data_IF_813084660580
#
_entry.id   IF_813084660580
#
_cell.length_a   1.000
_cell.length_b   1.000
_cell.length_c   1.000
_cell.angle_alpha   90.00
_cell.angle_beta   90.00
_cell.angle_gamma   90.00
#
_symmetry.space_group_name_H-M   'P 1'
#
loop_
_entity.id
_entity.type
_entity.pdbx_description
1 polymer ?
#
# COMPACT_ATOMS: atom_id res chain seq x y z
N UNK A 1 18.33 28.92 13.73
CA UNK A 1 18.14 28.36 12.57
C UNK A 1 18.52 29.56 11.61
N UNK A 2 19.34 29.55 10.50
CA UNK A 2 19.07 30.99 9.51
C UNK A 2 18.38 30.27 8.32
N UNK A 3 17.31 31.63 7.92
CA UNK A 3 16.57 31.17 6.54
C UNK A 3 16.88 30.22 5.76
N UNK A 4 17.94 30.40 5.28
CA UNK A 4 19.31 30.08 4.06
C UNK A 4 19.70 28.21 4.62
N UNK A 5 19.92 27.96 6.12
CA UNK A 5 19.96 26.62 5.91
C UNK A 5 18.08 25.43 5.86
N UNK A 6 17.34 26.94 6.47
CA UNK A 6 16.04 26.10 5.79
C UNK A 6 15.85 25.85 4.47
N UNK A 7 16.14 26.90 3.59
CA UNK A 7 15.76 26.59 2.48
C UNK A 7 16.42 25.42 1.69
N UNK A 8 17.79 25.50 2.04
CA UNK A 8 18.94 24.51 1.85
C UNK A 8 18.66 22.97 2.07
N UNK A 9 17.83 22.90 3.50
CA UNK A 9 17.33 21.50 3.75
C UNK A 9 15.93 20.94 3.02
N UNK A 10 15.23 21.94 2.59
CA UNK A 10 13.98 21.33 1.92
C UNK A 10 14.34 21.65 0.58
N UNK A 11 15.16 22.04 0.20
CA UNK A 11 15.83 21.92 -0.90
C UNK A 11 16.38 20.59 -1.10
N UNK A 12 16.85 20.00 -0.06
CA UNK A 12 17.67 18.82 -0.62
C UNK A 12 16.58 17.62 -0.09
N UNK A 13 15.59 17.62 0.64
CA UNK A 13 14.69 17.21 0.54
C UNK A 13 13.67 16.54 -0.07
N UNK A 14 13.50 17.83 -1.14
CA UNK A 14 12.63 17.42 -2.36
C UNK A 14 13.68 16.82 -3.46
N UNK A 15 14.72 17.40 -3.45
CA UNK A 15 16.07 16.39 -4.70
C UNK A 15 15.97 14.94 -4.68
N UNK A 16 15.88 14.55 -3.12
CA UNK A 16 15.92 13.19 -2.33
C UNK A 16 14.42 12.56 -2.57
N UNK A 17 13.52 13.25 -2.69
CA UNK A 17 11.82 12.70 -2.93
C UNK A 17 12.27 12.49 -3.98
N UNK A 18 12.39 13.65 -5.58
CA UNK A 18 12.19 13.16 -6.66
C UNK A 18 13.21 12.44 -7.14
N UNK A 19 14.62 12.13 -6.78
CA UNK A 19 15.28 10.66 -7.14
C UNK A 19 14.95 9.69 -7.05
N UNK A 20 14.29 9.65 -5.22
CA UNK A 20 13.27 8.50 -4.76
C UNK A 20 12.48 7.94 -6.00
N UNK A 21 11.55 8.88 -6.17
CA UNK A 21 10.50 8.67 -7.61
C UNK A 21 10.85 8.58 -8.46
N UNK A 22 11.97 8.98 -8.99
CA UNK A 22 12.24 8.62 -10.29
C UNK A 22 12.58 7.36 -10.33
N UNK A 23 13.56 6.98 -9.71
CA UNK A 23 14.19 5.66 -8.86
C UNK A 23 13.02 4.18 -9.10
N UNK A 24 12.17 4.96 -8.44
CA UNK A 24 10.97 4.22 -8.43
C UNK A 24 10.22 3.52 -9.65
N UNK A 25 10.11 4.86 -10.39
CA UNK A 25 9.65 4.65 -11.54
C UNK A 25 10.38 4.01 -12.91
N UNK A 26 11.31 3.88 -12.60
CA UNK A 26 12.45 3.28 -13.44
C UNK A 26 12.46 1.81 -13.34
N UNK A 27 12.01 1.17 -11.93
CA UNK A 27 11.95 0.35 -11.22
C UNK A 27 10.67 -0.42 -11.58
N UNK A 28 9.75 0.38 -11.49
CA UNK A 28 8.36 0.07 -12.04
C UNK A 28 7.88 -0.66 -13.39
N UNK A 29 8.84 0.99 -14.29
CA UNK A 29 8.82 0.38 -15.88
C UNK A 29 9.08 -0.31 -16.55
N UNK A 30 10.64 -0.81 -15.77
CA UNK A 30 11.75 -1.50 -16.67
C UNK A 30 11.03 -2.91 -17.34
N UNK A 31 11.08 -3.13 -18.69
CA UNK A 31 10.88 -4.23 -19.00
C UNK A 31 11.79 -5.72 -18.44
N UNK A 32 11.16 -6.69 -18.04
CA UNK A 32 11.67 -7.50 -17.53
C UNK A 32 11.53 -9.12 -18.41
N UNK A 33 12.51 -9.88 -18.95
CA UNK A 33 11.81 -11.21 -19.32
C UNK A 33 11.04 -11.81 -17.90
N UNK A 34 10.62 -12.79 -18.40
CA UNK A 34 9.38 -13.60 -17.26
C UNK A 34 10.31 -14.07 -16.07
N UNK A 35 11.54 -14.76 -16.60
CA UNK A 35 12.70 -15.18 -15.74
C UNK A 35 13.18 -14.39 -14.26
N UNK A 36 13.53 -13.09 -15.00
CA UNK A 36 13.80 -11.85 -14.41
C UNK A 36 13.15 -11.10 -13.81
N UNK A 37 11.96 -11.24 -13.63
CA UNK A 37 10.60 -11.06 -13.02
C UNK A 37 10.41 -11.91 -11.90
N UNK A 38 10.58 -13.44 -12.09
CA UNK A 38 10.54 -14.34 -11.09
C UNK A 38 11.72 -13.88 -9.70
N UNK A 39 12.98 -14.00 -10.54
CA UNK A 39 13.95 -13.47 -9.62
C UNK A 39 13.97 -12.40 -8.62
N UNK A 40 13.35 -11.21 -9.40
CA UNK A 40 12.64 -9.66 -8.85
C UNK A 40 12.16 -10.12 -7.57
N UNK A 41 10.90 -10.89 -7.81
CA UNK A 41 9.44 -11.07 -6.58
C UNK A 41 10.50 -11.93 -6.05
N UNK A 42 10.83 -12.95 -6.38
CA UNK A 42 11.60 -14.05 -5.14
C UNK A 42 12.79 -13.42 -4.18
N UNK A 43 13.16 -12.37 -4.66
CA UNK A 43 14.18 -11.19 -3.96
C UNK A 43 13.39 -10.25 -3.29
N UNK A 44 12.25 -10.08 -3.79
CA UNK A 44 11.08 -8.91 -2.52
C UNK A 44 10.44 -9.62 -1.66
N UNK A 45 10.52 -11.10 -1.86
CA UNK A 45 9.57 -11.30 -0.76
C UNK A 45 10.35 -11.93 -0.13
N UNK A 46 11.29 -12.50 -0.22
CA UNK A 46 12.75 -12.12 0.74
C UNK A 46 13.22 -11.86 1.85
N UNK A 47 13.20 -10.36 0.98
CA UNK A 47 13.61 -9.06 1.41
C UNK A 47 12.32 -8.85 2.80
N UNK A 48 10.98 -8.69 2.29
CA UNK A 48 9.88 -8.62 2.62
C UNK A 48 9.72 -9.41 4.06
N UNK A 49 10.20 -11.08 4.08
CA UNK A 49 9.72 -11.78 5.41
C UNK A 49 11.33 -11.46 6.20
N UNK A 50 12.60 -10.92 5.55
CA UNK A 50 13.83 -10.88 6.32
C UNK A 50 13.32 -9.90 7.18
N UNK A 51 12.50 -8.61 6.93
CA UNK A 51 12.01 -7.02 7.43
C UNK A 51 11.03 -7.55 8.38
N UNK A 52 10.22 -8.06 7.94
CA UNK A 52 9.21 -8.58 8.98
C UNK A 52 9.33 -9.63 9.75
N UNK A 53 10.09 -10.38 10.08
CA UNK A 53 11.12 -11.17 10.88
C UNK A 53 12.02 -9.84 12.11
N UNK A 54 12.60 -9.10 11.65
CA UNK A 54 13.65 -8.60 12.21
C UNK A 54 12.84 -7.36 13.87
N UNK A 55 12.07 -6.48 13.14
CA UNK A 55 11.21 -5.83 14.23
C UNK A 55 9.93 -5.52 14.02
N UNK A 56 9.40 -4.97 15.13
CA UNK A 56 7.71 -4.38 14.84
C UNK A 56 7.72 -2.60 15.14
N UNK A 57 8.99 -2.24 13.99
CA UNK A 57 9.75 -0.71 13.88
C UNK A 57 8.47 0.15 12.95
N UNK A 58 8.00 1.27 13.31
CA UNK A 58 7.22 1.93 12.43
C UNK A 58 8.23 1.97 11.17
N UNK A 59 9.55 2.18 11.18
CA UNK A 59 10.26 2.10 10.05
C UNK A 59 10.49 0.71 9.04
N UNK A 60 9.79 -0.14 9.53
CA UNK A 60 9.80 -1.68 9.33
C UNK A 60 8.52 -1.38 8.56
N UNK A 61 7.85 -1.17 9.50
CA UNK A 61 5.91 -0.91 8.83
C UNK A 61 6.09 -0.39 7.74
N UNK A 62 6.66 0.84 7.24
CA UNK A 62 6.87 1.73 6.00
C UNK A 62 7.43 1.53 5.04
N UNK A 63 8.38 0.72 5.42
CA UNK A 63 9.05 0.10 4.42
C UNK A 63 8.96 -1.61 3.61
N UNK A 64 8.36 -2.14 4.51
CA UNK A 64 7.13 -3.32 3.60
C UNK A 64 5.73 -2.73 2.92
N UNK A 65 4.99 -1.26 3.66
CA UNK A 65 4.32 -0.60 2.95
C UNK A 65 4.86 -0.40 0.95
N UNK A 66 5.98 0.31 0.90
CA UNK A 66 6.85 0.89 0.54
C UNK A 66 6.89 -0.33 -1.13
N UNK A 67 7.44 -1.47 -0.34
CA UNK A 67 7.91 -2.26 -1.13
C UNK A 67 6.32 -2.76 -1.76
N UNK A 68 5.72 -3.53 -1.13
CA UNK A 68 3.87 -3.95 -1.28
C UNK A 68 3.66 -3.10 -2.09
N UNK A 69 3.53 -1.53 -2.35
CA UNK A 69 2.90 -0.47 -3.12
C UNK A 69 4.07 -0.85 -4.48
N UNK A 70 5.35 -0.49 -4.47
CA UNK A 70 6.20 -0.85 -5.63
C UNK A 70 5.73 -2.20 -6.58
N UNK A 71 5.73 -3.17 -5.88
CA UNK A 71 5.30 -4.29 -6.49
C UNK A 71 3.72 -4.20 -7.38
N UNK A 72 3.06 -4.02 -6.63
CA UNK A 72 1.60 -3.44 -7.21
C UNK A 72 1.76 -2.68 -8.42
N UNK A 73 2.43 -1.65 -8.05
CA UNK A 73 2.86 -0.34 -9.11
C UNK A 73 3.37 -1.12 -10.64
N UNK A 74 4.52 -2.18 -10.27
CA UNK A 74 5.23 -2.85 -11.45
C UNK A 74 3.74 -3.69 -11.95
N UNK A 75 3.19 -4.61 -11.11
CA UNK A 75 2.25 -5.54 -12.09
C UNK A 75 1.03 -4.55 -12.30
N UNK A 76 0.62 -3.64 -12.09
CA UNK A 76 0.14 -3.04 -12.71
C UNK A 76 0.64 -1.90 -13.71
N UNK A 77 1.49 -2.09 -14.52
CA UNK A 77 2.12 -1.03 -15.16
C UNK A 77 2.35 -2.42 -15.99
N UNK A 78 2.79 -3.63 -16.03
CA UNK A 78 2.61 -4.97 -17.05
C UNK A 78 1.48 -4.86 -17.43
N UNK A 79 0.45 -4.84 -16.66
CA UNK A 79 -0.98 -5.14 -17.12
C UNK A 79 -1.77 -4.40 -17.93
N UNK A 80 -0.98 -3.29 -17.45
CA UNK A 80 -2.16 -1.93 -18.54
C UNK A 80 -1.51 -2.28 -19.78
N UNK A 81 0.08 -2.95 -20.17
CA UNK A 81 0.23 -2.83 -21.35
C UNK A 81 -0.31 -4.18 -22.05
N UNK A 82 -0.33 -5.28 -21.27
CA UNK A 82 -0.75 -6.86 -21.50
C UNK A 82 -2.25 -6.66 -22.24
N UNK A 83 -3.07 -5.42 -21.40
CA UNK A 83 -4.21 -4.80 -22.37
C UNK A 83 -4.34 -3.91 -23.16
N UNK A 84 -3.01 -2.98 -23.22
CA UNK A 84 -3.13 -2.28 -24.10
C UNK A 84 -3.07 -2.87 -25.68
N UNK A 85 -1.65 -3.85 -25.32
CA UNK A 85 -1.17 -4.53 -26.71
C UNK A 85 -2.12 -5.54 -27.40
N UNK A 86 -3.36 -6.32 -26.36
CA UNK A 86 -4.61 -6.88 -26.88
C UNK A 86 -5.03 -6.06 -27.99
N UNK A 87 -5.77 -4.96 -27.39
CA UNK A 87 -6.44 -4.15 -27.83
C UNK A 87 -5.99 -3.23 -29.47
N UNK A 88 -4.18 -3.23 -29.24
CA UNK A 88 -3.87 -2.42 -30.51
C UNK A 88 -3.68 -3.77 -31.50
N UNK A 89 -3.99 -5.00 -31.21
CA UNK A 89 -3.69 -6.09 -32.19
C UNK A 89 -5.09 -6.16 -33.32
N UNK A 90 -5.33 -5.98 -34.71
CA UNK A 90 -5.95 -5.78 -35.42
C UNK A 90 -6.58 -7.17 -35.89
N UNK A 91 -6.24 -8.39 -35.36
CA UNK A 91 -6.45 -9.68 -35.17
C UNK A 91 -7.57 -9.91 -33.45
N UNK A 92 -7.46 -9.40 -32.55
CA UNK A 92 -8.56 -9.44 -31.65
C UNK A 92 -9.53 -8.54 -32.07
N UNK A 93 -11.08 -9.21 -31.93
CA UNK A 93 -11.87 -9.22 -31.53
C UNK A 93 -12.45 -8.10 -30.93
N UNK A 94 -12.64 -6.23 -31.01
CA UNK A 94 -12.69 -6.08 -29.49
C UNK A 94 -14.29 -5.78 -28.94
N UNK A 95 -14.88 -6.58 -29.29
CA UNK A 95 -16.58 -6.99 -28.67
C UNK A 95 -16.15 -8.62 -27.88
N UNK A 96 -15.01 -9.27 -28.50
CA UNK A 96 -14.92 -10.33 -28.27
C UNK A 96 -15.39 -10.98 -26.13
N UNK A 97 -15.42 -11.88 -26.11
CA UNK A 97 -15.72 -12.44 -24.51
C UNK A 97 -14.47 -12.07 -23.83
N UNK A 98 -13.19 -12.53 -24.46
CA UNK A 98 -12.04 -12.41 -24.07
C UNK A 98 -11.98 -11.02 -23.66
N UNK A 99 -12.55 -9.95 -24.42
CA UNK A 99 -11.97 -8.09 -23.83
C UNK A 99 -12.77 -7.94 -22.79
N UNK A 100 -14.06 -8.51 -22.92
CA UNK A 100 -14.74 -7.98 -21.65
C UNK A 100 -14.32 -8.42 -20.48
N UNK A 101 -13.97 -10.15 -20.26
CA UNK A 101 -13.38 -10.82 -19.24
C UNK A 101 -11.89 -10.18 -18.90
N UNK A 102 -11.47 -9.58 -19.70
CA UNK A 102 -9.43 -9.05 -19.66
C UNK A 102 -9.71 -7.72 -18.81
N UNK A 103 -10.94 -6.81 -19.44
CA UNK A 103 -11.83 -5.90 -18.85
C UNK A 103 -12.22 -5.49 -17.26
N UNK A 104 -12.64 -6.29 -16.73
CA UNK A 104 -13.46 -6.94 -15.80
C UNK A 104 -12.41 -6.62 -14.67
N UNK A 105 -11.78 -7.74 -15.38
CA UNK A 105 -10.41 -8.24 -14.59
C UNK A 105 -9.40 -7.20 -14.31
N UNK A 106 -9.04 -5.85 -15.15
CA UNK A 106 -8.69 -4.87 -15.10
C UNK A 106 -8.94 -4.12 -14.12
N UNK A 107 -10.59 -3.72 -13.64
CA UNK A 107 -11.00 -2.98 -12.87
C UNK A 107 -11.43 -3.44 -11.42
N UNK A 108 -11.35 -5.08 -11.19
CA UNK A 108 -11.57 -5.60 -10.47
C UNK A 108 -9.87 -5.19 -9.88
N UNK A 109 -8.90 -5.27 -10.31
CA UNK A 109 -7.46 -5.65 -9.85
C UNK A 109 -7.05 -3.66 -9.72
N UNK A 110 -7.27 -2.80 -10.30
CA UNK A 110 -7.78 -1.65 -10.13
C UNK A 110 -8.25 -0.87 -8.83
N UNK A 111 -9.56 -1.64 -8.57
CA UNK A 111 -9.77 -1.75 -6.92
C UNK A 111 -9.53 -2.12 -6.10
N UNK A 112 -8.84 -3.09 -6.30
CA UNK A 112 -7.94 -4.05 -5.27
C UNK A 112 -6.81 -3.04 -4.75
N UNK A 113 -5.92 -2.76 -5.80
CA UNK A 113 -4.54 -1.80 -5.50
C UNK A 113 -5.29 -0.43 -4.78
N UNK A 114 -6.40 0.12 -5.38
CA UNK A 114 -7.18 1.33 -4.30
C UNK A 114 -6.91 1.17 -3.12
N UNK A 115 -8.13 -0.06 -2.77
CA UNK A 115 -8.24 -0.08 -1.59
C UNK A 115 -7.09 -0.48 -0.78
N UNK A 116 -5.96 -1.35 -1.29
CA UNK A 116 -4.90 -1.19 -0.46
C UNK A 116 -3.63 -0.03 -0.42
N UNK A 117 -3.97 1.09 -1.24
CA UNK A 117 -3.34 2.23 -1.03
C UNK A 117 -3.92 3.24 0.50
N UNK A 118 -5.14 3.00 -0.03
CA UNK A 118 -5.86 3.98 0.81
C UNK A 118 -6.07 3.18 2.47
N UNK A 119 -5.96 2.03 2.76
CA UNK A 119 -5.36 0.95 3.71
C UNK A 119 -4.06 1.43 4.43
N UNK A 120 -3.32 1.73 3.50
CA UNK A 120 -1.53 2.05 3.67
C UNK A 120 -1.68 3.60 4.64
N UNK A 121 -2.85 4.28 3.65
CA UNK A 121 -2.74 6.03 3.74
C UNK A 121 -3.52 5.99 5.53
N UNK A 122 -4.29 5.54 5.54
CA UNK A 122 -4.58 5.46 6.83
C UNK A 122 -4.18 4.62 8.37
N UNK A 123 -2.96 3.35 7.91
CA UNK A 123 -2.41 2.89 8.64
C UNK A 123 -1.17 3.80 8.89
N UNK A 124 -0.43 4.59 8.00
CA UNK A 124 0.53 5.30 7.80
C UNK A 124 0.04 6.86 9.10
N UNK A 125 -1.03 7.17 8.87
CA UNK A 125 -1.61 8.54 9.47
C UNK A 125 -2.76 8.52 10.47
N UNK A 126 -2.01 7.55 11.65
CA UNK A 126 -3.07 7.11 12.77
C UNK A 126 -3.34 8.54 13.42
N UNK A 127 -4.56 8.83 13.91
CA UNK A 127 -4.97 9.59 14.21
C UNK A 127 -4.79 9.88 15.75
N UNK A 128 -4.05 10.41 16.22
CA UNK A 128 -3.67 11.10 18.20
C UNK A 128 -4.49 12.03 18.43
N UNK A 129 -5.53 11.46 18.70
CA UNK A 129 -6.30 12.57 19.63
C UNK A 129 -5.44 12.59 20.77
N UNK A 130 -5.05 14.08 21.34
CA UNK A 130 -4.97 14.11 23.01
C UNK A 130 -6.45 13.51 23.67
N UNK A 131 -6.14 13.16 24.96
CA UNK A 131 -7.07 12.81 25.61
C UNK A 131 -7.73 13.74 26.35
N UNK A 132 -9.10 13.49 26.43
CA UNK A 132 -9.61 14.50 27.05
C UNK A 132 -9.69 13.98 28.89
N UNK A 133 -9.23 15.10 29.33
CA UNK A 133 -9.82 15.03 31.21
C UNK A 133 -11.37 14.40 31.34
N UNK A 134 -11.63 13.21 32.08
CA UNK A 134 -12.43 13.37 32.26
C UNK A 134 -12.66 14.35 33.57
N UNK A 135 -14.19 14.48 33.87
CA UNK A 135 -14.41 15.29 34.84
C UNK A 135 -14.42 14.51 35.78
N UNK A 136 -14.56 15.21 37.05
CA UNK A 136 -13.90 15.34 38.57
C UNK A 136 -14.99 14.30 39.37
N UNK A 137 -16.54 14.33 38.52
CA UNK A 137 -17.33 13.24 39.50
C UNK A 137 -17.78 12.36 38.77
N UNK A 138 -17.47 10.85 38.94
CA UNK A 138 -17.64 9.79 38.63
C UNK A 138 -19.65 9.90 37.62
N UNK A 139 -20.39 10.70 38.90
CA UNK A 139 -22.15 11.09 37.85
C UNK A 139 -22.00 12.16 36.38
N UNK A 140 -20.95 12.20 36.53
CA UNK A 140 -20.88 12.94 34.95
C UNK A 140 -19.97 12.22 33.59
N UNK A 141 -19.72 11.03 34.67
CA UNK A 141 -19.18 10.23 33.58
C UNK A 141 -19.95 9.62 32.13
N UNK A 142 -19.61 9.73 31.13
CA UNK A 142 -20.42 9.47 29.51
C UNK A 142 -20.77 7.56 30.28
N UNK A 143 -21.57 7.19 30.06
CA UNK A 143 -22.11 5.47 30.26
C UNK A 143 -21.36 5.28 28.42
N UNK A 144 -20.66 3.82 28.79
CA UNK A 144 -20.31 3.38 27.43
C UNK A 144 -20.48 2.19 27.96
N UNK A 145 -21.10 1.44 26.86
CA UNK A 145 -21.30 0.22 26.38
C UNK A 145 -20.56 -0.68 25.60
N UNK A 146 -19.73 -1.85 26.11
CA UNK A 146 -19.02 -2.41 25.31
C UNK A 146 -19.44 -3.28 25.07
N UNK A 147 -20.02 -3.52 23.80
CA UNK A 147 -20.51 -4.58 22.73
C UNK A 147 -19.34 -5.64 22.51
N UNK A 148 -19.04 -6.79 22.72
CA UNK A 148 -18.38 -7.95 22.04
C UNK A 148 -19.00 -8.56 21.66
N UNK A 149 -19.03 -8.25 19.93
CA UNK A 149 -19.04 -9.83 19.08
C UNK A 149 -18.35 -10.93 19.27
N UNK A 150 -19.46 -12.00 19.70
CA UNK A 150 -18.53 -12.98 19.80
C UNK A 150 -19.39 -14.41 19.26
N UNK A 151 -18.81 -15.10 18.21
CA UNK A 151 -19.32 -16.21 17.43
C UNK A 151 -19.10 -17.75 18.26
N UNK A 152 -19.87 -18.21 19.01
CA UNK A 152 -19.83 -19.68 19.34
C UNK A 152 -18.51 -19.83 20.67
N UNK A 153 -18.09 -18.68 20.80
CA UNK A 153 -17.15 -18.64 22.15
C UNK A 153 -17.13 -19.45 23.28
N UNK A 154 -16.42 -20.01 24.25
CA UNK A 154 -16.58 -20.27 25.54
C UNK A 154 -16.90 -18.88 26.44
N UNK A 155 -17.45 -18.28 27.46
CA UNK A 155 -17.69 -17.63 28.33
C UNK A 155 -16.32 -17.44 29.07
N UNK A 156 -15.66 -18.44 29.16
CA UNK A 156 -13.90 -18.04 29.94
C UNK A 156 -12.91 -17.31 29.09
N UNK A 157 -13.26 -17.04 27.39
CA UNK A 157 -12.53 -16.19 26.73
C UNK A 157 -13.20 -14.69 26.91
N UNK A 158 -14.38 -14.66 27.28
CA UNK A 158 -15.11 -13.00 27.31
C UNK A 158 -15.03 -12.42 28.60
N UNK A 159 -14.71 -12.91 29.72
CA UNK A 159 -15.01 -12.71 31.03
C UNK A 159 -13.20 -12.20 31.17
#
# INVERSE_FOLDING_TARGET
MSPKHRLAVRALRLLVVCAATFLLFQLVSLYLSWPKQAVLGGISLLIALLLHRSSRSRTITLALMLLSIAATLRYGWWRIHLVVDFFSDESNHRLSIDAVLMLILLSAELYTALIMVLGYMQTSFPLRRKPVALPNSEDDWPHVDVLIPTYNEPLSLVR
#
